data_IF_278915971114
#
_entry.id   IF_278915971114
#
_cell.length_a   1.000
_cell.length_b   1.000
_cell.length_c   1.000
_cell.angle_alpha   90.00
_cell.angle_beta   90.00
_cell.angle_gamma   90.00
#
_symmetry.space_group_name_H-M   'P 1'
#
loop_
_entity.id
_entity.type
_entity.pdbx_description
1 polymer ?
#
# COMPACT_ATOMS: atom_id res chain seq x y z
N UNK A 1 -4.42 26.70 -15.93
CA UNK A 1 -3.34 26.29 -15.38
C UNK A 1 -3.64 25.22 -16.44
N UNK A 2 -2.94 24.65 -17.56
CA UNK A 2 -3.20 22.90 -17.82
C UNK A 2 -3.23 22.18 -16.87
N UNK A 3 -3.98 21.36 -17.11
CA UNK A 3 -4.10 20.05 -15.57
C UNK A 3 -2.72 19.36 -16.41
N UNK A 4 -2.15 18.55 -15.39
CA UNK A 4 -0.85 17.84 -15.94
C UNK A 4 -1.81 16.19 -16.12
N UNK A 5 -1.29 15.45 -16.79
CA UNK A 5 -1.69 14.32 -17.41
C UNK A 5 -0.53 13.23 -16.38
N UNK A 6 -1.54 12.13 -16.73
CA UNK A 6 -1.11 10.98 -15.54
C UNK A 6 -1.87 9.65 -15.78
N UNK A 7 -1.74 8.73 -15.62
CA UNK A 7 -2.43 7.36 -15.59
C UNK A 7 -3.01 6.84 -15.28
N UNK A 8 -4.24 6.12 -14.93
CA UNK A 8 -5.23 5.32 -14.27
C UNK A 8 -5.32 4.18 -15.02
N UNK A 9 -4.70 2.92 -14.47
CA UNK A 9 -4.13 1.72 -15.20
C UNK A 9 -3.57 2.25 -16.75
N UNK A 10 -3.92 1.71 -17.64
CA UNK A 10 -3.41 2.73 -18.73
C UNK A 10 -4.37 3.03 -19.89
N UNK A 11 -4.70 3.67 -18.98
CA UNK A 11 -5.80 5.41 -19.29
C UNK A 11 -5.44 6.65 -19.00
N UNK A 12 -5.15 7.30 -19.75
CA UNK A 12 -4.49 8.66 -19.28
C UNK A 12 -5.53 9.80 -19.35
N UNK A 13 -5.34 10.23 -18.07
CA UNK A 13 -6.53 11.17 -17.10
C UNK A 13 -5.33 12.14 -16.95
N UNK A 14 -6.31 13.37 -16.67
CA UNK A 14 -6.09 14.07 -15.53
C UNK A 14 -5.68 14.32 -14.05
N UNK A 15 -4.63 14.56 -13.76
CA UNK A 15 -4.14 14.17 -12.55
C UNK A 15 -5.33 14.57 -11.23
N UNK A 16 -6.15 16.00 -11.45
CA UNK A 16 -7.03 16.32 -10.55
C UNK A 16 -8.05 14.82 -10.48
N UNK A 17 -8.23 14.43 -11.82
CA UNK A 17 -9.44 13.64 -11.71
C UNK A 17 -8.76 12.14 -11.35
N UNK A 18 -7.79 11.36 -11.03
CA UNK A 18 -7.17 10.20 -10.76
C UNK A 18 -7.21 9.91 -9.49
N UNK A 19 -6.99 10.57 -8.26
CA UNK A 19 -7.63 10.53 -6.98
C UNK A 19 -8.98 10.01 -6.60
N UNK A 20 -9.94 11.03 -7.66
CA UNK A 20 -11.18 10.32 -7.57
C UNK A 20 -11.61 8.90 -8.02
N UNK A 21 -11.42 8.96 -9.40
CA UNK A 21 -11.40 7.13 -10.15
C UNK A 21 -11.07 6.52 -9.39
N UNK A 22 -9.46 6.74 -8.51
CA UNK A 22 -9.29 5.70 -7.78
C UNK A 22 -10.63 5.36 -6.62
N UNK A 23 -10.33 6.61 -5.82
CA UNK A 23 -11.53 6.26 -4.66
C UNK A 23 -12.77 5.57 -5.01
N UNK A 24 -13.69 6.02 -6.39
CA UNK A 24 -14.11 5.06 -6.96
C UNK A 24 -14.53 3.45 -6.98
N UNK A 25 -12.93 2.71 -7.33
CA UNK A 25 -12.58 1.64 -7.47
C UNK A 25 -12.60 0.96 -6.12
N UNK A 26 -11.89 2.30 -5.14
CA UNK A 26 -11.80 1.29 -3.55
C UNK A 26 -13.58 1.58 -3.29
N UNK A 27 -13.90 2.41 -3.61
CA UNK A 27 -15.48 2.35 -2.96
C UNK A 27 -16.75 1.53 -3.12
N UNK A 28 -16.30 0.64 -4.61
CA UNK A 28 -17.14 -0.45 -5.24
C UNK A 28 -16.62 -1.46 -3.96
N UNK A 29 -15.57 -1.91 -3.91
CA UNK A 29 -14.96 -3.15 -3.54
C UNK A 29 -15.08 -2.92 -1.73
N UNK A 30 -14.97 -1.86 -0.94
CA UNK A 30 -14.51 -1.85 0.52
C UNK A 30 -15.05 -3.12 1.25
N UNK A 31 -16.28 -3.41 0.83
CA UNK A 31 -17.23 -4.29 2.12
C UNK A 31 -16.31 -6.16 1.68
N UNK A 32 -16.23 -6.29 0.02
CA UNK A 32 -15.42 -7.62 -0.28
C UNK A 32 -13.78 -7.56 -0.51
N UNK A 33 -13.10 -5.84 -0.16
CA UNK A 33 -12.00 -5.86 -0.44
C UNK A 33 -10.96 -7.32 0.14
N UNK A 34 -11.22 -7.92 1.40
CA UNK A 34 -10.46 -8.59 2.15
C UNK A 34 -10.72 -9.98 1.05
N UNK A 35 -12.10 -10.35 0.85
CA UNK A 35 -12.30 -11.54 -0.37
C UNK A 35 -11.61 -11.44 -1.66
N UNK A 36 -11.49 -10.11 -2.19
CA UNK A 36 -11.20 -9.97 -3.21
C UNK A 36 -9.18 -10.17 -3.61
N UNK A 37 -8.68 -9.49 -2.46
CA UNK A 37 -7.47 -9.92 -1.82
C UNK A 37 -7.12 -11.01 -1.68
N UNK A 38 -7.64 -12.00 -1.20
CA UNK A 38 -7.90 -13.89 -1.19
C UNK A 38 -8.03 -14.59 -2.47
N UNK A 39 -8.99 -13.91 -3.16
CA UNK A 39 -8.91 -14.63 -4.68
C UNK A 39 -8.20 -13.87 -5.90
N UNK A 40 -7.25 -13.09 -5.17
CA UNK A 40 -6.18 -12.47 -6.16
C UNK A 40 -4.94 -12.66 -6.10
N UNK A 41 -4.53 -13.02 -4.82
CA UNK A 41 -3.46 -13.60 -4.27
C UNK A 41 -3.32 -15.18 -3.88
N UNK A 42 -4.75 -15.72 -3.83
CA UNK A 42 -4.58 -16.96 -3.38
C UNK A 42 -4.61 -17.25 -1.81
N UNK A 43 -5.11 -16.03 -1.13
CA UNK A 43 -4.10 -15.82 0.55
C UNK A 43 -3.09 -15.51 0.60
N UNK A 44 -2.20 -15.17 -0.80
CA UNK A 44 -0.46 -14.99 -0.20
C UNK A 44 -0.79 -13.67 0.30
N UNK A 45 -1.68 -12.71 -0.06
CA UNK A 45 -1.39 -11.74 0.75
C UNK A 45 -1.14 -11.83 2.17
N UNK A 46 -1.58 -12.56 2.79
CA UNK A 46 -1.25 -12.51 4.48
C UNK A 46 -0.37 -12.91 4.58
N UNK A 47 0.68 -14.25 3.89
CA UNK A 47 1.96 -14.57 4.26
C UNK A 47 2.65 -12.76 4.18
N UNK A 48 2.62 -12.22 3.08
CA UNK A 48 3.28 -11.11 2.88
C UNK A 48 3.33 -10.22 3.78
N UNK A 49 2.28 -9.38 4.15
CA UNK A 49 1.91 -8.90 4.86
C UNK A 49 2.79 -9.13 6.57
N UNK A 50 2.29 -10.14 7.16
CA UNK A 50 3.10 -11.09 7.89
C UNK A 50 4.55 -11.36 7.79
N UNK A 51 5.21 -11.69 6.73
CA UNK A 51 6.53 -11.17 6.45
C UNK A 51 6.87 -9.66 6.37
N UNK A 52 6.26 -8.97 5.96
CA UNK A 52 6.41 -7.51 6.43
C UNK A 52 6.59 -7.21 7.66
N UNK A 53 6.04 -7.50 8.76
CA UNK A 53 5.35 -7.18 10.05
C UNK A 53 6.53 -7.95 10.81
N UNK A 54 7.00 -8.76 10.44
CA UNK A 54 7.98 -9.95 10.97
C UNK A 54 9.53 -8.93 10.36
N UNK A 55 10.01 -8.54 9.48
CA UNK A 55 10.80 -7.72 9.14
C UNK A 55 10.46 -6.48 9.64
N UNK A 56 9.90 -5.84 9.98
CA UNK A 56 9.78 -4.79 10.81
C UNK A 56 10.58 -4.40 12.17
N UNK A 57 12.03 -3.73 12.43
CA UNK A 57 12.39 -3.19 13.74
C UNK A 57 11.56 -2.01 13.86
N UNK A 58 10.57 -2.36 14.99
CA UNK A 58 10.08 -1.07 15.99
C UNK A 58 10.49 -1.35 17.69
N UNK A 59 10.20 -0.79 17.66
CA UNK A 59 10.42 -0.60 19.65
C UNK A 59 8.87 -0.66 20.06
N UNK A 60 8.76 -1.80 20.99
CA UNK A 60 8.01 -1.50 21.93
C UNK A 60 7.61 -0.46 22.60
N UNK A 61 6.16 0.32 22.75
CA UNK A 61 6.04 1.80 22.70
C UNK A 61 6.05 2.69 21.41
N UNK A 62 6.50 1.85 20.07
CA UNK A 62 7.36 2.98 18.82
C UNK A 62 5.64 3.06 18.22
N UNK A 63 5.56 4.74 17.47
CA UNK A 63 4.87 5.44 17.48
C UNK A 63 5.17 4.90 15.43
N UNK A 64 3.83 4.01 14.81
CA UNK A 64 3.92 3.56 13.30
C UNK A 64 2.94 4.47 12.71
N UNK A 65 2.87 4.47 11.61
CA UNK A 65 2.30 5.15 10.57
C UNK A 65 1.70 3.77 9.62
N UNK A 66 0.50 3.50 9.49
CA UNK A 66 -0.18 2.55 8.21
C UNK A 66 -0.77 3.58 7.32
N UNK A 67 -0.18 4.14 6.01
CA UNK A 67 -0.61 5.07 5.01
C UNK A 67 -1.17 3.58 4.02
N UNK A 68 -2.35 4.16 3.23
CA UNK A 68 -3.19 3.61 2.88
C UNK A 68 -3.54 2.25 3.18
N UNK A 69 -4.25 2.25 4.39
CA UNK A 69 -4.06 1.09 5.40
C UNK A 69 -5.71 0.23 5.09
N UNK A 70 -6.28 1.01 4.81
CA UNK A 70 -7.67 0.21 4.22
C UNK A 70 -8.48 -0.21 5.16
N UNK A 71 -8.42 -1.84 5.17
CA UNK A 71 -9.11 -2.42 6.38
C UNK A 71 -8.37 -2.73 7.67
N UNK A 72 -7.36 -2.14 7.52
CA UNK A 72 -6.44 -2.57 8.99
C UNK A 72 -5.66 -3.50 9.18
N UNK A 73 -5.00 -3.97 8.11
CA UNK A 73 -4.78 -5.63 7.87
C UNK A 73 -2.96 -5.40 8.81
N UNK A 74 -2.46 -4.31 8.14
CA UNK A 74 -0.99 -3.74 8.93
C UNK A 74 -1.27 -3.56 10.19
N UNK A 75 -2.39 -2.49 10.36
CA UNK A 75 -2.55 -1.36 11.61
C UNK A 75 -3.15 -2.69 12.94
N UNK A 76 -3.25 -3.55 13.03
CA UNK A 76 -3.85 -4.82 13.25
C UNK A 76 -2.50 -5.37 13.85
N UNK A 77 -1.74 -5.74 12.96
CA UNK A 77 -0.42 -6.18 13.17
C UNK A 77 0.51 -5.44 14.15
N UNK A 78 0.82 -4.21 13.80
CA UNK A 78 1.25 -3.29 14.32
C UNK A 78 1.09 -3.23 15.60
N UNK A 79 -0.18 -2.92 15.80
CA UNK A 79 -0.73 -2.53 16.99
C UNK A 79 -0.59 -3.63 18.46
N UNK A 80 -0.21 -5.10 17.90
CA UNK A 80 0.20 -6.45 18.35
C UNK A 80 1.05 -6.26 18.67
N UNK A 81 2.32 -5.86 17.90
CA UNK A 81 4.13 -5.65 17.91
C UNK A 81 4.30 -4.55 18.67
N UNK A 82 3.85 -3.51 18.90
CA UNK A 82 3.84 -2.18 20.04
C UNK A 82 3.77 -2.32 21.08
N UNK A 83 2.75 -2.80 21.11
CA UNK A 83 2.04 -3.16 22.14
C UNK A 83 1.00 -2.05 22.76
N UNK A 84 0.30 -1.97 24.01
CA UNK A 84 -0.67 -1.08 24.91
C UNK A 84 -0.09 0.46 25.05
N UNK A 85 1.14 0.24 25.25
CA UNK A 85 2.02 1.60 24.88
C UNK A 85 2.75 2.30 24.11
N UNK A 86 2.34 1.46 22.45
CA UNK A 86 3.05 2.12 21.46
C UNK A 86 1.77 3.14 20.80
N UNK A 87 2.09 3.69 19.74
CA UNK A 87 1.09 4.21 18.87
C UNK A 87 0.93 4.13 17.86
N UNK A 88 -0.48 3.61 17.20
CA UNK A 88 -0.44 2.91 15.90
C UNK A 88 -1.51 4.01 14.86
N UNK A 89 -1.60 4.61 13.93
CA UNK A 89 -1.95 5.36 12.82
C UNK A 89 -2.87 5.05 11.78
N UNK A 90 -3.96 5.00 11.65
CA UNK A 90 -4.49 4.04 10.52
C UNK A 90 -4.66 5.36 9.93
N UNK A 91 -4.01 5.25 8.30
CA UNK A 91 -4.53 6.76 7.34
C UNK A 91 -4.82 5.54 6.03
N UNK A 92 -5.73 6.38 5.31
CA UNK A 92 -5.95 6.56 4.18
C UNK A 92 -6.93 7.54 3.28
N UNK A 93 -6.76 8.13 2.16
CA UNK A 93 -7.41 8.79 1.49
C UNK A 93 -9.40 8.84 1.21
N UNK A 94 -9.14 7.32 1.56
CA UNK A 94 -11.06 6.48 1.30
C UNK A 94 -11.43 6.34 2.81
N UNK A 95 -12.31 7.32 2.63
CA UNK A 95 -13.13 7.17 4.11
C UNK A 95 -13.92 5.86 4.21
N UNK A 96 -14.48 5.37 3.36
CA UNK A 96 -14.92 4.02 3.07
C UNK A 96 -14.26 3.12 3.57
N UNK A 97 -13.18 2.92 3.22
CA UNK A 97 -12.36 2.04 3.92
C UNK A 97 -11.74 2.23 4.93
N UNK A 98 -11.53 3.32 5.51
CA UNK A 98 -11.28 3.09 6.63
C UNK A 98 -11.92 3.57 7.95
N UNK A 99 -13.37 3.65 7.41
CA UNK A 99 -15.16 3.36 8.31
C UNK A 99 -15.12 1.53 8.95
N UNK A 100 -14.83 0.84 7.26
CA UNK A 100 -15.14 -0.42 7.44
C UNK A 100 -13.44 -1.49 8.75
N UNK A 101 -12.54 -0.28 8.29
CA UNK A 101 -10.95 -1.00 9.07
C UNK A 101 -10.95 -0.46 10.78
N UNK A 102 -11.60 1.09 11.05
CA UNK A 102 -11.95 1.28 12.02
C UNK A 102 -12.89 0.52 12.63
N UNK A 103 -13.96 -0.11 12.30
CA UNK A 103 -14.93 -0.88 12.90
C UNK A 103 -14.82 -2.37 13.19
N UNK A 104 -14.03 -2.92 11.94
CA UNK A 104 -13.58 -3.81 12.52
C UNK A 104 -12.26 -4.18 13.59
N UNK A 105 -11.45 -3.17 13.45
CA UNK A 105 -10.86 -3.27 14.62
C UNK A 105 -11.31 -2.67 15.71
N UNK A 106 -12.46 -1.89 15.85
CA UNK A 106 -12.60 -2.09 17.67
C UNK A 106 -14.00 -3.49 17.67
N UNK A 107 -14.73 -4.01 16.67
CA UNK A 107 -15.20 -5.18 17.09
C UNK A 107 -13.76 -6.28 18.06
N UNK A 108 -12.51 -6.04 16.79
CA UNK A 108 -11.33 -7.00 17.65
C UNK A 108 -11.06 -6.68 19.20
N UNK A 109 -11.91 -5.35 19.85
CA UNK A 109 -11.16 -4.45 21.14
C UNK A 109 -9.71 -3.71 20.97
N UNK A 110 -9.52 -3.71 19.52
CA UNK A 110 -8.31 -2.35 19.23
C UNK A 110 -8.99 -1.09 19.14
N UNK A 111 -8.52 -0.44 19.46
CA UNK A 111 -8.55 1.34 19.96
C UNK A 111 -7.25 1.73 19.35
N UNK A 112 -7.31 2.82 17.93
CA UNK A 112 -6.01 3.57 17.84
C UNK A 112 -6.69 4.84 16.85
N UNK A 113 -5.81 5.86 16.70
CA UNK A 113 -6.33 6.48 15.65
C UNK A 113 -6.59 6.49 14.23
N UNK A 114 -7.34 7.22 13.86
CA UNK A 114 -7.92 7.05 12.75
C UNK A 114 -7.94 7.80 11.58
N UNK A 115 -7.66 8.66 10.54
CA UNK A 115 -7.25 9.78 9.41
C UNK A 115 -7.50 9.78 8.35
N UNK A 116 -8.25 10.37 7.91
CA UNK A 116 -8.26 10.88 6.10
C UNK A 116 -7.78 11.41 5.96
N UNK A 117 -6.11 11.30 5.36
CA UNK A 117 -5.10 11.99 4.40
C UNK A 117 -4.42 11.25 3.51
N UNK A 118 -4.30 12.56 2.71
CA UNK A 118 -3.45 12.03 1.09
C UNK A 118 -1.96 11.88 1.93
N UNK A 119 -1.66 10.69 1.23
CA UNK A 119 -0.02 10.78 1.60
C UNK A 119 0.75 11.77 1.20
N UNK A 120 0.46 12.35 -0.22
CA UNK A 120 1.42 13.64 -0.73
C UNK A 120 1.12 15.32 0.24
N UNK A 121 0.77 14.83 1.15
CA UNK A 121 0.45 15.61 1.99
C UNK A 121 0.35 15.23 3.66
N UNK A 122 1.11 14.87 4.22
CA UNK A 122 0.55 14.19 5.42
C UNK A 122 0.76 15.80 6.94
N UNK A 123 -0.70 14.83 7.33
CA UNK A 123 -0.83 15.66 8.20
C UNK A 123 0.06 15.83 9.70
N UNK A 124 1.19 15.25 9.45
CA UNK A 124 1.62 14.95 10.62
C UNK A 124 3.47 15.60 11.05
N UNK A 125 4.09 15.98 12.27
CA UNK A 125 5.05 16.52 12.04
C UNK A 125 6.06 15.96 11.76
N UNK A 126 7.39 16.64 11.89
CA UNK A 126 8.34 16.27 11.20
C UNK A 126 9.36 15.18 12.34
N UNK A 127 9.63 13.80 12.01
CA UNK A 127 10.25 13.47 12.77
C UNK A 127 9.10 12.68 14.04
N UNK A 128 8.25 11.99 13.77
CA UNK A 128 7.34 12.08 14.31
C UNK A 128 7.18 10.16 14.35
N UNK A 129 7.22 9.29 13.85
CA UNK A 129 6.66 8.10 13.55
C UNK A 129 8.43 6.98 13.68
N UNK A 130 8.53 5.78 14.31
CA UNK A 130 9.49 5.54 14.48
C UNK A 130 9.62 4.19 13.09
N UNK A 131 8.08 4.09 12.76
CA UNK A 131 7.86 3.00 11.43
C UNK A 131 6.72 4.17 10.79
N UNK A 132 6.87 4.04 9.14
CA UNK A 132 6.28 4.30 8.53
C UNK A 132 5.76 3.23 7.33
N UNK A 133 4.66 2.90 7.32
CA UNK A 133 4.45 1.33 6.30
C UNK A 133 3.28 1.94 5.28
N UNK A 134 3.35 1.46 4.19
CA UNK A 134 2.37 1.17 3.08
C UNK A 134 2.09 -0.05 2.52
N UNK A 135 0.67 -0.51 2.15
CA UNK A 135 0.78 -1.98 1.63
C UNK A 135 0.31 -2.12 0.68
N UNK A 136 0.30 -2.38 -0.62
CA UNK A 136 -0.40 -2.51 -1.57
C UNK A 136 -1.31 -1.03 -1.97
N UNK A 137 -0.34 0.14 -1.86
CA UNK A 137 -1.15 1.56 -1.68
C UNK A 137 -0.55 2.43 -2.99
N UNK A 138 1.06 2.58 -3.01
CA UNK A 138 1.70 3.41 -3.14
C UNK A 138 1.39 3.23 -4.88
N UNK A 139 0.97 2.34 -5.38
CA UNK A 139 1.14 2.22 -7.10
C UNK A 139 -0.40 3.36 -7.01
N UNK A 140 -1.59 3.61 -6.29
CA UNK A 140 -2.39 4.14 -6.62
C UNK A 140 -2.25 5.81 -6.56
N UNK A 141 -1.08 6.52 -5.79
CA UNK A 141 -0.87 7.60 -5.66
C UNK A 141 -0.41 7.87 -6.92
N UNK A 142 -0.42 9.68 -7.46
CA UNK A 142 -0.33 10.40 -8.30
C UNK A 142 1.07 10.58 -8.49
N UNK A 143 1.47 11.34 -7.14
CA UNK A 143 2.75 11.85 -7.26
C UNK A 143 3.45 11.02 -6.31
N UNK A 144 4.44 9.28 -6.27
CA UNK A 144 5.35 8.96 -5.73
C UNK A 144 6.18 9.21 -4.89
N UNK A 145 7.14 9.87 -5.62
CA UNK A 145 8.21 10.65 -5.27
C UNK A 145 7.67 11.57 -4.13
N UNK A 146 6.60 12.57 -4.20
CA UNK A 146 6.48 13.68 -3.16
C UNK A 146 5.74 12.88 -1.93
N UNK A 147 4.90 11.52 -2.08
CA UNK A 147 4.75 10.38 -1.26
C UNK A 147 5.67 9.97 -0.77
N UNK A 148 7.01 9.57 -1.31
CA UNK A 148 8.12 8.99 -0.42
C UNK A 148 8.81 9.95 0.48
N UNK A 149 8.89 11.12 0.08
CA UNK A 149 9.68 12.31 0.55
C UNK A 149 8.59 12.93 1.88
N UNK A 150 7.45 12.71 1.90
CA UNK A 150 6.34 12.97 2.91
C UNK A 150 6.54 11.84 3.59
N UNK A 151 6.70 10.71 3.18
CA UNK A 151 6.92 9.42 4.57
C UNK A 151 8.53 9.21 5.13
N UNK A 152 9.48 10.27 4.64
CA UNK A 152 10.60 10.46 4.86
C UNK A 152 10.35 11.65 5.85
N UNK A 153 10.00 12.65 5.71
CA UNK A 153 9.97 13.98 7.04
C UNK A 153 9.17 13.21 7.84
N UNK A 154 8.53 12.78 7.81
CA UNK A 154 7.36 12.35 9.08
C UNK A 154 7.90 11.19 10.06
N UNK A 155 9.24 10.23 9.45
CA UNK A 155 9.90 9.44 10.01
C UNK A 155 11.31 10.16 10.81
N UNK A 156 11.26 9.43 12.20
CA UNK A 156 12.45 10.00 12.88
C UNK A 156 13.96 9.62 12.32
N UNK A 157 14.90 10.00 12.50
CA UNK A 157 16.44 9.32 12.51
C UNK A 157 16.24 8.15 13.11
N UNK A 158 16.94 7.35 12.44
CA UNK A 158 16.51 5.54 12.85
C UNK A 158 15.45 4.99 12.27
N UNK A 159 14.22 5.59 12.15
CA UNK A 159 13.16 5.27 11.64
C UNK A 159 12.93 4.27 10.37
N UNK A 160 12.17 3.59 9.85
CA UNK A 160 12.04 2.59 8.80
C UNK A 160 10.73 3.03 7.96
N UNK A 161 10.86 2.61 7.01
CA UNK A 161 9.65 2.48 5.93
C UNK A 161 9.91 1.87 5.39
N UNK A 162 8.65 0.62 5.33
CA UNK A 162 8.64 -0.20 4.58
C UNK A 162 7.32 0.19 3.75
N UNK A 163 7.37 -0.32 1.99
CA UNK A 163 6.88 -0.57 1.13
C UNK A 163 6.66 -1.90 0.53
N UNK A 164 5.55 -2.14 1.09
CA UNK A 164 5.46 -3.95 0.13
C UNK A 164 3.91 -3.49 -0.87
N UNK A 165 4.49 -3.79 -2.13
CA UNK A 165 4.06 -3.60 -3.49
C UNK A 165 4.20 -4.62 -4.53
N UNK A 166 3.33 -4.39 -5.51
CA UNK A 166 3.25 -5.52 -6.30
C UNK A 166 4.91 -5.03 -7.24
N UNK A 167 5.52 -6.00 -7.94
CA UNK A 167 6.49 -5.65 -8.99
C UNK A 167 6.74 -6.49 -10.22
N UNK A 168 7.90 -6.02 -10.56
CA UNK A 168 8.38 -7.14 -11.54
C UNK A 168 8.63 -8.66 -11.49
N UNK A 169 7.53 -9.51 -12.39
CA UNK A 169 8.18 -10.70 -12.21
C UNK A 169 8.91 -11.45 -12.40
N UNK A 170 9.75 -12.54 -12.16
CA UNK A 170 10.91 -13.49 -12.61
C UNK A 170 10.43 -13.45 -14.40
N UNK A 171 11.36 -13.05 -14.80
CA UNK A 171 11.35 -13.51 -16.11
C UNK A 171 10.35 -14.55 -16.92
N UNK A 172 11.25 -15.70 -16.38
CA UNK A 172 10.65 -17.22 -16.81
C UNK A 172 8.90 -17.66 -16.23
N UNK A 173 8.68 -17.13 -15.57
CA UNK A 173 7.16 -16.79 -14.53
C UNK A 173 6.61 -15.87 -15.36
N UNK A 174 6.68 -14.68 -16.33
CA UNK A 174 5.84 -13.79 -16.82
C UNK A 174 4.98 -14.16 -17.53
N UNK A 175 5.09 -14.77 -18.83
CA UNK A 175 3.70 -15.53 -19.11
C UNK A 175 2.99 -16.45 -18.77
N UNK A 176 2.95 -17.31 -17.94
CA UNK A 176 1.75 -17.61 -16.67
C UNK A 176 1.47 -16.42 -15.58
N UNK A 177 1.98 -15.65 -15.48
CA UNK A 177 1.49 -14.40 -14.65
C UNK A 177 0.19 -13.57 -15.51
N UNK A 178 0.97 -13.17 -16.37
CA UNK A 178 0.11 -12.13 -17.55
C UNK A 178 -0.95 -12.90 -17.93
N UNK A 179 -1.14 -14.40 -17.90
CA UNK A 179 -2.17 -15.36 -18.58
C UNK A 179 -3.52 -15.07 -17.17
N UNK A 180 -2.49 -15.14 -15.87
CA UNK A 180 -3.35 -15.12 -14.52
C UNK A 180 -3.97 -13.75 -14.80
N UNK A 181 -3.15 -12.59 -14.65
CA UNK A 181 -3.57 -11.39 -14.54
C UNK A 181 -4.57 -10.69 -15.35
N UNK A 182 -4.43 -11.22 -16.99
CA UNK A 182 -4.99 -10.70 -17.70
C UNK A 182 -6.31 -11.11 -18.17
N UNK A 183 -6.39 -12.27 -18.03
CA UNK A 183 -7.23 -13.65 -18.75
C UNK A 183 -8.05 -13.89 -17.48
N UNK A 184 -7.55 -14.62 -16.07
CA UNK A 184 -8.36 -15.23 -15.31
C UNK A 184 -8.96 -14.19 -13.90
N UNK A 185 -8.57 -13.04 -13.68
CA UNK A 185 -8.61 -12.20 -12.54
C UNK A 185 -9.81 -11.53 -13.10
N UNK A 186 -9.51 -10.85 -14.33
CA UNK A 186 -11.18 -10.39 -14.88
C UNK A 186 -12.05 -11.30 -14.79
N UNK A 187 -11.98 -12.49 -15.34
CA UNK A 187 -13.08 -13.59 -15.06
C UNK A 187 -13.73 -13.48 -13.80
N UNK A 188 -13.13 -14.13 -12.56
CA UNK A 188 -13.08 -14.11 -11.48
C UNK A 188 -13.83 -13.39 -11.12
N UNK A 189 -12.97 -11.61 -11.24
CA UNK A 189 -13.87 -10.16 -10.97
C UNK A 189 -15.80 -10.58 -11.16
N UNK A 190 -15.72 -10.92 -12.48
CA UNK A 190 -16.95 -10.74 -13.09
C UNK A 190 -17.76 -11.82 -12.38
N UNK A 191 -17.54 -12.86 -12.65
CA UNK A 191 -18.54 -13.75 -11.29
C UNK A 191 -18.43 -14.06 -10.04
N UNK A 192 -17.66 -13.57 -9.20
CA UNK A 192 -17.47 -13.34 -7.60
C UNK A 192 -17.56 -11.73 -7.20
N UNK A 193 -17.06 -10.88 -7.73
CA UNK A 193 -17.44 -9.40 -7.41
C UNK A 193 -18.47 -8.71 -7.89
N UNK A 194 -19.03 -9.27 -9.56
CA UNK A 194 -19.30 -8.37 -10.15
C UNK A 194 -18.92 -6.91 -10.48
N UNK A 195 -17.93 -7.01 -10.31
CA UNK A 195 -16.75 -5.58 -10.93
C UNK A 195 -16.07 -5.70 -11.58
N UNK A 196 -15.93 -6.23 -12.75
CA UNK A 196 -14.01 -7.03 -13.73
C UNK A 196 -13.67 -5.58 -13.69
N UNK A 197 -14.40 -4.37 -13.59
CA UNK A 197 -13.45 -3.31 -14.31
C UNK A 197 -12.60 -2.61 -13.10
N UNK A 198 -13.22 -2.86 -11.90
CA UNK A 198 -12.27 -2.64 -10.56
C UNK A 198 -10.93 -3.97 -10.66
N UNK A 199 -11.32 -5.11 -11.26
CA UNK A 199 -10.10 -5.97 -11.42
C UNK A 199 -9.18 -5.97 -12.58
N UNK A 200 -9.55 -5.61 -13.13
CA UNK A 200 -8.80 -4.60 -14.75
C UNK A 200 -7.95 -3.87 -14.57
N UNK A 201 -8.79 -2.96 -13.34
CA UNK A 201 -8.05 -1.26 -12.99
C UNK A 201 -6.59 -2.21 -12.13
N UNK A 202 -6.90 -2.80 -11.23
CA UNK A 202 -5.87 -3.85 -10.60
C UNK A 202 -4.85 -4.14 -10.97
N UNK A 203 -5.19 -5.03 -12.21
CA UNK A 203 -3.83 -5.73 -13.27
C UNK A 203 -3.13 -4.48 -13.84
N UNK A 204 -3.57 -3.26 -14.11
CA UNK A 204 -3.00 -2.55 -15.27
C UNK A 204 -2.27 -1.65 -14.41
N UNK A 205 -2.61 -1.37 -13.24
CA UNK A 205 -1.83 -0.58 -12.14
C UNK A 205 -1.00 -1.18 -11.53
N UNK A 206 -0.92 -2.66 -11.75
CA UNK A 206 0.24 -3.54 -11.28
C UNK A 206 1.67 -3.11 -11.87
N UNK A 207 0.99 -3.04 -13.58
CA UNK A 207 1.84 -2.85 -14.64
C UNK A 207 2.92 -1.70 -14.86
N UNK A 208 2.12 -0.42 -14.70
CA UNK A 208 2.76 0.79 -14.33
C UNK A 208 3.01 1.17 -13.45
N UNK A 209 3.17 -0.21 -12.43
CA UNK A 209 3.72 0.59 -11.12
C UNK A 209 5.31 0.34 -11.09
N UNK A 210 6.39 1.06 -10.54
CA UNK A 210 7.59 0.98 -11.12
C UNK A 210 8.67 -0.45 -10.56
N UNK A 211 9.74 -0.83 -11.34
CA UNK A 211 9.92 -2.65 -10.51
C UNK A 211 10.76 -2.19 -9.38
N UNK A 212 11.59 -3.36 -8.72
CA UNK A 212 12.30 -3.06 -7.59
C UNK A 212 13.51 -2.39 -7.37
N UNK A 213 14.05 -2.11 -8.72
CA UNK A 213 15.37 -1.25 -8.70
C UNK A 213 14.97 0.10 -8.56
N UNK A 214 13.83 0.67 -9.82
CA UNK A 214 13.22 1.55 -9.75
C UNK A 214 12.85 2.55 -8.53
N UNK A 215 11.83 1.68 -7.91
CA UNK A 215 11.50 1.73 -6.29
C UNK A 215 12.55 2.29 -5.73
N UNK A 216 13.64 1.42 -5.76
CA UNK A 216 14.24 1.45 -4.62
C UNK A 216 15.34 2.95 -4.37
N UNK A 217 15.43 3.40 -6.52
CA UNK A 217 16.14 4.63 -6.55
C UNK A 217 15.13 5.59 -6.51
N UNK A 218 13.97 5.44 -6.11
CA UNK A 218 13.09 6.56 -5.95
C UNK A 218 13.33 6.85 -4.34
N UNK A 219 13.39 5.81 -3.82
CA UNK A 219 13.23 5.97 -2.06
C UNK A 219 14.59 6.90 -1.84
N UNK A 220 15.85 6.21 -2.67
CA UNK A 220 17.08 6.93 -2.31
C UNK A 220 16.78 8.41 -2.84
N UNK A 221 16.54 9.38 -3.49
CA UNK A 221 15.86 10.07 -4.79
C UNK A 221 14.55 11.12 -3.51
N UNK A 222 14.76 10.52 -2.58
CA UNK A 222 13.36 10.73 -1.81
C UNK A 222 13.92 11.24 -0.17
N UNK A 223 15.26 10.94 -0.15
CA UNK A 223 16.35 10.81 1.22
C UNK A 223 16.69 9.66 2.01
N UNK A 224 16.09 8.47 1.43
CA UNK A 224 16.71 7.28 2.77
C UNK A 224 17.74 6.79 2.23
N UNK A 225 18.45 6.72 3.34
CA UNK A 225 20.10 6.40 3.29
C UNK A 225 20.37 5.08 3.04
N UNK A 226 19.52 3.96 3.36
CA UNK A 226 19.92 2.76 3.00
C UNK A 226 18.44 2.31 2.64
N UNK A 227 18.26 1.68 1.38
CA UNK A 227 17.27 1.17 1.05
C UNK A 227 17.79 -0.75 0.34
N UNK A 228 16.99 -1.23 1.37
CA UNK A 228 17.30 -3.00 0.55
C UNK A 228 16.05 -3.01 -0.01
N UNK A 229 15.37 -3.92 -0.53
CA UNK A 229 14.28 -5.27 -0.98
C UNK A 229 14.53 -6.67 -1.14
N UNK A 230 13.28 -7.25 -0.51
CA UNK A 230 13.18 -8.70 -0.52
C UNK A 230 12.07 -9.00 -1.79
N UNK A 231 12.35 -9.52 -2.55
CA UNK A 231 11.51 -10.51 -3.51
C UNK A 231 10.55 -11.83 -3.00
N UNK A 232 9.42 -11.52 -3.03
CA UNK A 232 8.50 -12.54 -2.35
C UNK A 232 7.40 -13.44 -3.87
N UNK A 233 7.42 -14.38 -4.01
CA UNK A 233 6.70 -14.93 -4.78
C UNK A 233 7.20 -14.85 -5.99
N UNK A 234 8.66 -14.77 -6.19
CA UNK A 234 9.47 -14.61 -7.30
C UNK A 234 9.20 -12.92 -7.72
N UNK A 235 8.91 -12.31 -7.22
CA UNK A 235 9.11 -10.97 -7.70
C UNK A 235 7.29 -10.61 -7.61
N UNK A 236 7.19 -11.17 -7.70
CA UNK A 236 5.31 -10.78 -8.29
C UNK A 236 5.43 -9.44 -6.92
N UNK A 237 5.38 -10.00 -5.67
CA UNK A 237 5.13 -8.74 -5.01
C UNK A 237 6.98 -8.65 -4.45
N UNK A 238 7.49 -7.36 -3.76
CA UNK A 238 8.59 -7.20 -3.26
C UNK A 238 8.28 -5.98 -1.77
N UNK A 239 9.09 -6.23 -1.08
CA UNK A 239 8.95 -5.65 0.36
C UNK A 239 10.40 -4.87 0.33
N UNK A 240 10.38 -3.60 -0.27
CA UNK A 240 11.13 -2.14 -0.04
C UNK A 240 11.33 -1.87 1.43
N UNK A 241 12.41 -1.84 2.03
CA UNK A 241 12.78 -1.44 3.40
C UNK A 241 13.95 0.00 3.26
N UNK A 242 13.84 1.22 3.21
CA UNK A 242 14.56 2.51 3.31
C UNK A 242 14.69 3.01 5.14
N UNK A 243 16.04 3.32 5.74
CA UNK A 243 15.78 3.91 6.29
C UNK A 243 16.22 4.91 6.58
N UNK A 244 16.09 5.96 7.59
CA UNK A 244 16.59 7.25 7.97
C UNK A 244 17.75 7.49 8.50
N UNK A 245 19.11 8.19 8.22
CA UNK A 245 19.79 8.14 9.48
C UNK A 245 19.88 9.88 9.79
#
# INVERSE_FOLDING_TARGET
>A
MTDQKTHFGYQTVNESEKAGKVAQVFHSVAQNYDIMNDVMSGGLHRVWKHFTINTARVPKSGKVLDIAGGTGDLSRGWAKRVGKDGEVWLTDINSSMLTVGRDRLLKEGMIMPVAVCDAEKLPFPDNYFDLVSVSFGLRNMTHKDIALAEMYRVLKPGGTLLVLEFSKVYEPLKPAYDFYSFKFLPLMGKYIAKDADSYQYLAESIRMHPDQETLKQMMMDAGFDRVDYHNLSAGIVALHKGVKY
#
